data_IF_125249109952
#
_entry.id   IF_125249109952
#
_cell.length_a   1.000
_cell.length_b   1.000
_cell.length_c   1.000
_cell.angle_alpha   90.00
_cell.angle_beta   90.00
_cell.angle_gamma   90.00
#
_symmetry.space_group_name_H-M   'P 1'
#
loop_
_entity.id
_entity.type
_entity.pdbx_description
1 polymer ?
#
# COMPACT_ATOMS: atom_id res chain seq x y z
N UNK A 1 -28.41 -42.54 4.49
CA UNK A 1 -27.91 -42.08 6.00
C UNK A 1 -27.26 -41.06 6.17
N UNK A 2 -26.55 -40.30 6.89
CA UNK A 2 -26.08 -38.70 7.14
C UNK A 2 -24.61 -39.46 7.79
N UNK A 3 -23.42 -39.41 6.98
CA UNK A 3 -22.18 -39.54 7.09
C UNK A 3 -21.47 -38.15 7.21
N UNK A 4 -21.54 -37.28 7.00
CA UNK A 4 -21.15 -36.27 6.74
C UNK A 4 -20.82 -34.99 8.39
N UNK A 5 -21.61 -35.62 9.29
CA UNK A 5 -21.86 -34.95 10.39
C UNK A 5 -20.89 -35.01 11.44
N UNK A 6 -20.38 -36.26 11.28
CA UNK A 6 -19.21 -36.72 12.61
C UNK A 6 -18.14 -36.12 12.77
N UNK A 7 -17.46 -36.22 11.41
CA UNK A 7 -15.88 -35.58 11.17
C UNK A 7 -16.00 -33.84 11.82
N UNK A 8 -16.88 -33.68 11.18
CA UNK A 8 -16.62 -31.78 12.03
C UNK A 8 -16.69 -31.86 14.04
N UNK A 9 -17.88 -32.48 14.27
CA UNK A 9 -17.72 -32.52 15.65
C UNK A 9 -16.70 -33.29 16.36
N UNK A 10 -16.19 -34.25 15.72
CA UNK A 10 -14.77 -34.95 16.44
C UNK A 10 -13.82 -34.05 17.02
N UNK A 11 -13.69 -32.67 15.12
CA UNK A 11 -12.30 -31.79 15.59
C UNK A 11 -12.78 -30.92 16.62
N UNK A 12 -14.28 -30.03 16.87
CA UNK A 12 -14.54 -29.39 17.71
C UNK A 12 -14.07 -29.97 19.35
N UNK A 13 -14.73 -30.76 19.70
CA UNK A 13 -14.45 -31.60 20.50
C UNK A 13 -13.26 -31.72 21.36
N UNK A 14 -12.26 -32.23 19.91
CA UNK A 14 -10.88 -32.12 20.45
C UNK A 14 -10.16 -30.63 20.74
N UNK A 15 -10.73 -29.54 19.88
CA UNK A 15 -9.65 -28.61 20.23
C UNK A 15 -10.64 -28.24 21.46
N UNK A 16 -11.90 -28.53 21.98
CA UNK A 16 -11.93 -27.93 23.09
C UNK A 16 -11.01 -28.21 24.37
N UNK A 17 -11.01 -29.97 24.68
CA UNK A 17 -10.20 -30.55 24.93
C UNK A 17 -8.22 -30.37 25.33
N UNK A 18 -7.85 -29.30 24.11
CA UNK A 18 -6.73 -28.69 24.27
C UNK A 18 -6.72 -27.13 24.63
N UNK A 19 -7.77 -26.80 25.28
CA UNK A 19 -8.18 -25.64 25.75
C UNK A 19 -7.98 -24.62 25.03
N UNK A 20 -8.85 -24.46 23.63
CA UNK A 20 -9.04 -23.34 22.73
C UNK A 20 -9.84 -23.17 22.87
N UNK A 21 -10.32 -21.71 23.08
CA UNK A 21 -12.09 -21.32 23.42
C UNK A 21 -13.06 -21.45 22.24
N UNK A 22 -14.15 -21.33 22.95
CA UNK A 22 -15.19 -21.15 22.06
C UNK A 22 -15.48 -20.43 20.64
N UNK A 23 -14.58 -19.10 20.98
CA UNK A 23 -14.57 -18.13 20.06
C UNK A 23 -13.36 -18.71 18.73
N UNK A 24 -12.32 -19.27 19.21
CA UNK A 24 -11.42 -20.14 18.07
C UNK A 24 -12.21 -21.14 17.57
N UNK A 25 -12.80 -22.19 18.18
CA UNK A 25 -13.48 -22.85 17.55
C UNK A 25 -14.45 -22.94 16.08
N UNK A 26 -15.87 -21.72 16.59
CA UNK A 26 -16.68 -20.84 15.92
C UNK A 26 -15.23 -20.03 14.90
N UNK A 27 -14.37 -19.81 14.51
CA UNK A 27 -13.46 -19.11 13.30
C UNK A 27 -13.63 -19.80 12.36
N UNK A 28 -14.03 -19.07 11.44
CA UNK A 28 -13.82 -19.78 9.94
C UNK A 28 -12.39 -20.00 9.46
N UNK A 29 -11.06 -19.32 9.60
CA UNK A 29 -10.28 -19.32 8.90
C UNK A 29 -9.13 -20.18 10.71
N UNK A 30 -8.30 -21.00 10.17
CA UNK A 30 -7.51 -21.72 11.17
C UNK A 30 -6.53 -20.80 11.30
N UNK A 31 -5.82 -20.89 12.48
CA UNK A 31 -4.40 -20.40 13.32
C UNK A 31 -3.22 -19.95 12.02
N UNK A 32 -3.35 -20.95 11.30
CA UNK A 32 -2.32 -21.59 10.04
C UNK A 32 -2.74 -20.96 8.84
N UNK A 33 -3.80 -20.45 8.72
CA UNK A 33 -4.57 -19.75 7.75
C UNK A 33 -4.38 -18.38 7.54
N UNK A 34 -4.73 -18.03 8.89
CA UNK A 34 -4.64 -16.69 9.44
C UNK A 34 -2.91 -15.79 8.84
N UNK A 35 -2.10 -17.00 9.50
CA UNK A 35 -0.93 -16.74 9.21
C UNK A 35 -0.49 -16.56 8.12
N UNK A 36 -0.85 -17.48 7.15
CA UNK A 36 -1.05 -17.37 5.53
C UNK A 36 -1.60 -15.94 5.43
N UNK A 37 -2.56 -15.37 5.58
CA UNK A 37 -2.49 -14.36 4.45
C UNK A 37 -1.89 -13.25 5.56
N UNK A 38 -1.44 -13.36 6.82
CA UNK A 38 -0.09 -12.41 7.11
C UNK A 38 0.91 -12.03 6.57
N UNK A 39 1.58 -13.21 6.60
CA UNK A 39 2.51 -13.72 5.68
C UNK A 39 2.53 -13.21 3.84
N UNK A 40 1.30 -13.21 3.47
CA UNK A 40 1.63 -12.87 1.93
C UNK A 40 1.27 -11.17 2.25
N UNK A 41 0.61 -10.76 2.59
CA UNK A 41 0.92 -8.87 2.72
C UNK A 41 1.80 -8.84 3.25
N UNK A 42 2.74 -9.01 4.63
CA UNK A 42 3.83 -8.86 4.64
C UNK A 42 4.90 -9.17 3.86
N UNK A 43 5.29 -10.14 3.52
CA UNK A 43 6.66 -10.96 3.03
C UNK A 43 6.14 -10.92 1.02
N UNK A 44 5.01 -11.27 0.88
CA UNK A 44 4.70 -11.16 -0.55
C UNK A 44 4.41 -10.48 -0.98
N UNK A 45 4.08 -9.31 -0.67
CA UNK A 45 3.31 -8.27 -1.47
C UNK A 45 2.19 -8.13 -2.30
N UNK A 46 1.01 -8.97 -1.71
CA UNK A 46 -0.26 -9.35 -1.75
C UNK A 46 -0.52 -7.80 -1.78
N UNK A 47 -1.41 -6.95 -2.49
CA UNK A 47 -1.73 -5.53 -2.34
C UNK A 47 -3.05 -5.30 -1.85
N UNK A 48 -4.03 -6.28 -1.53
CA UNK A 48 -5.08 -6.43 -1.38
C UNK A 48 -5.76 -7.67 -0.65
N UNK A 49 -6.66 -8.04 0.44
CA UNK A 49 -7.12 -8.36 1.23
C UNK A 49 -8.15 -9.43 -0.05
N UNK A 50 -8.51 -9.01 -1.12
CA UNK A 50 -9.57 -9.63 -2.44
C UNK A 50 -8.20 -10.43 -2.91
N UNK A 51 -7.07 -9.59 -3.18
CA UNK A 51 -6.35 -10.84 -3.36
C UNK A 51 -5.97 -12.10 -2.86
N UNK A 52 -5.63 -11.48 -1.84
CA UNK A 52 -5.28 -12.66 -0.52
C UNK A 52 -6.33 -13.84 -0.70
N UNK A 53 -8.12 -13.52 -0.44
CA UNK A 53 -9.00 -14.18 -0.41
C UNK A 53 -9.03 -15.01 -1.82
N UNK A 54 -8.74 -14.87 -2.83
CA UNK A 54 -8.78 -15.42 -4.41
C UNK A 54 -7.38 -16.31 -3.90
N UNK A 55 -6.45 -16.06 -3.95
CA UNK A 55 -4.98 -16.83 -3.27
C UNK A 55 -5.33 -18.33 -2.44
N UNK A 56 -6.26 -17.76 -1.30
CA UNK A 56 -6.64 -18.81 -0.64
C UNK A 56 -7.91 -20.04 -1.20
N UNK A 57 -8.65 -19.58 -2.10
CA UNK A 57 -9.61 -19.74 -2.78
C UNK A 57 -8.69 -21.02 -3.61
N UNK A 58 -7.59 -20.59 -4.46
CA UNK A 58 -6.55 -21.35 -5.55
C UNK A 58 -6.37 -22.38 -4.83
N UNK A 59 -5.29 -22.17 -3.43
CA UNK A 59 -4.29 -23.14 -3.20
C UNK A 59 -5.10 -23.76 -1.95
N UNK A 60 -6.06 -23.49 -1.30
CA UNK A 60 -6.93 -24.30 -0.49
C UNK A 60 -7.95 -25.06 -0.76
N UNK A 61 -8.57 -24.32 -1.68
CA UNK A 61 -10.30 -24.11 -2.29
C UNK A 61 -11.26 -23.85 -1.01
N UNK A 62 -10.80 -22.89 -0.73
CA UNK A 62 -11.67 -22.07 0.56
C UNK A 62 -12.29 -21.32 0.28
N UNK A 63 -13.47 -21.04 -0.24
CA UNK A 63 -14.09 -20.08 -0.36
C UNK A 63 -14.76 -19.05 1.04
N UNK A 64 -13.71 -18.17 0.83
CA UNK A 64 -14.10 -16.95 2.17
C UNK A 64 -14.18 -16.01 1.62
N UNK A 65 -15.42 -14.89 2.50
CA UNK A 65 -15.57 -13.75 2.19
C UNK A 65 -14.41 -12.87 2.37
N UNK A 66 -14.72 -11.69 1.76
CA UNK A 66 -13.11 -10.65 1.56
C UNK A 66 -13.22 -9.83 3.84
N UNK A 67 -14.65 -10.16 3.74
CA UNK A 67 -14.46 -9.43 5.37
C UNK A 67 -13.94 -10.50 6.26
N UNK A 68 -13.92 -11.69 6.05
CA UNK A 68 -13.17 -12.49 7.20
C UNK A 68 -11.72 -12.62 7.07
N UNK A 69 -11.24 -12.45 5.90
CA UNK A 69 -9.92 -12.06 5.68
C UNK A 69 -9.58 -10.56 6.85
N UNK A 70 -9.77 -9.64 6.32
CA UNK A 70 -10.70 -7.97 6.83
C UNK A 70 -9.96 -8.53 8.68
N UNK A 71 -10.98 -9.44 8.51
CA UNK A 71 -11.12 -9.54 9.99
C UNK A 71 -9.73 -10.09 10.94
N UNK A 72 -9.61 -11.22 10.41
CA UNK A 72 -8.19 -11.61 10.79
C UNK A 72 -7.10 -11.05 10.56
N UNK A 73 -7.22 -10.02 9.34
CA UNK A 73 -5.66 -9.15 9.53
C UNK A 73 -5.66 -8.23 10.21
N UNK A 74 -7.02 -7.59 10.98
CA UNK A 74 -7.07 -6.83 11.78
C UNK A 74 -6.69 -6.75 13.23
N UNK A 75 -7.59 -7.94 13.95
CA UNK A 75 -7.01 -8.89 15.00
C UNK A 75 -5.68 -9.40 14.67
N UNK A 76 -5.05 -9.41 13.74
CA UNK A 76 -3.40 -9.64 13.51
C UNK A 76 -2.69 -8.49 14.01
N UNK A 77 -3.12 -7.11 13.90
CA UNK A 77 -3.01 -5.47 13.98
C UNK A 77 -2.40 -4.95 12.96
N UNK A 78 -3.14 -5.09 11.61
CA UNK A 78 -2.60 -4.89 10.41
C UNK A 78 -4.14 -4.02 10.70
N UNK A 79 -3.57 -2.34 9.84
CA UNK A 79 -4.23 -1.18 9.39
C UNK A 79 -4.32 -1.42 7.71
N UNK A 80 -5.13 -0.42 7.38
CA UNK A 80 -5.24 -0.25 6.16
C UNK A 80 -4.83 0.93 5.71
N UNK A 81 -3.81 1.21 4.80
CA UNK A 81 -3.54 3.15 4.67
C UNK A 81 -3.38 2.98 3.50
N UNK A 82 -3.66 4.22 2.75
CA UNK A 82 -4.13 4.64 1.42
C UNK A 82 -2.27 4.75 0.83
N UNK A 83 -1.81 4.36 -0.21
CA UNK A 83 -0.55 4.28 -0.88
C UNK A 83 -0.25 5.68 -1.10
N UNK A 84 0.67 6.77 -0.26
CA UNK A 84 1.34 7.29 -0.94
C UNK A 84 1.75 7.65 -2.48
N UNK A 85 0.95 8.81 -3.37
CA UNK A 85 2.16 8.73 -4.53
C UNK A 85 3.30 9.75 -4.43
N UNK A 86 4.49 8.29 -4.91
CA UNK A 86 5.63 8.64 -5.23
C UNK A 86 6.22 8.91 -6.13
N UNK A 87 7.41 10.30 -6.47
CA UNK A 87 8.04 9.46 -8.16
C UNK A 87 9.06 8.29 -8.01
N UNK A 88 9.19 7.36 -9.06
CA UNK A 88 10.11 6.12 -8.73
C UNK A 88 11.12 7.14 -9.33
N UNK A 89 12.24 6.89 -8.20
CA UNK A 89 13.62 7.51 -8.16
C UNK A 89 14.81 6.85 -8.38
N UNK A 90 15.29 6.30 -9.07
CA UNK A 90 16.92 5.82 -9.12
C UNK A 90 17.85 6.44 -8.01
N UNK A 91 18.86 5.70 -7.31
CA UNK A 91 19.51 6.06 -6.78
C UNK A 91 20.41 7.25 -6.85
N UNK A 92 21.45 7.09 -8.34
CA UNK A 92 21.81 7.63 -9.43
C UNK A 92 21.00 9.13 -9.44
N UNK A 93 19.85 9.43 -9.20
CA UNK A 93 19.11 10.58 -9.23
C UNK A 93 18.87 10.64 -7.95
N UNK A 94 18.78 10.14 -6.82
CA UNK A 94 18.61 10.50 -5.54
C UNK A 94 19.98 11.16 -5.80
N UNK A 95 21.45 11.20 -5.51
CA UNK A 95 22.77 11.29 -5.55
C UNK A 95 23.16 12.69 -5.73
N UNK A 96 22.08 12.66 -7.31
CA UNK A 96 22.20 13.90 -7.75
C UNK A 96 21.46 15.03 -7.21
N UNK A 97 20.15 15.00 -6.94
CA UNK A 97 19.29 16.08 -6.56
C UNK A 97 19.95 16.60 -5.03
N UNK A 98 20.69 15.20 -4.54
CA UNK A 98 21.32 15.60 -2.86
C UNK A 98 22.43 16.31 -3.35
N UNK A 99 22.85 15.93 -4.34
CA UNK A 99 24.28 17.36 -4.48
C UNK A 99 23.66 18.53 -4.73
N UNK A 100 22.55 18.63 -5.89
CA UNK A 100 22.37 19.78 -6.02
C UNK A 100 21.67 20.86 -5.67
N UNK A 101 20.96 20.32 -3.94
CA UNK A 101 20.49 20.87 -2.78
C UNK A 101 21.45 21.30 -1.73
N UNK A 102 22.80 20.57 -2.05
CA UNK A 102 23.58 21.19 -0.97
C UNK A 102 24.30 22.02 -1.50
N UNK A 103 24.56 22.15 -2.89
CA UNK A 103 24.85 22.89 -3.56
C UNK A 103 24.59 24.64 -3.89
N UNK A 104 23.24 24.42 -3.57
CA UNK A 104 22.12 25.72 -3.56
C UNK A 104 21.19 26.24 -2.45
N UNK A 105 22.21 25.54 -0.99
CA UNK A 105 20.86 25.46 0.03
C UNK A 105 21.53 26.84 0.72
N UNK A 106 22.40 27.67 0.39
CA UNK A 106 22.84 29.30 0.70
C UNK A 106 22.23 30.15 -0.24
N UNK A 107 21.39 29.75 -1.23
CA UNK A 107 21.38 30.83 -2.37
C UNK A 107 20.29 31.51 -1.82
N UNK A 108 20.85 32.99 -1.88
CA UNK A 108 19.60 34.02 -1.62
C UNK A 108 18.64 34.41 -2.58
N UNK A 109 17.39 35.09 -2.46
CA UNK A 109 16.10 35.08 -3.21
C UNK A 109 16.22 35.82 -4.25
N UNK A 110 17.26 37.20 -4.13
CA UNK A 110 18.18 37.41 -5.47
C UNK A 110 18.69 36.24 -6.43
N UNK A 111 18.96 35.28 -5.99
CA UNK A 111 19.81 34.10 -6.81
C UNK A 111 18.50 33.15 -7.53
N UNK A 112 17.48 32.80 -6.70
CA UNK A 112 16.01 32.19 -7.40
C UNK A 112 16.09 33.12 -8.30
N UNK A 113 15.81 34.66 -8.44
CA UNK A 113 14.90 35.24 -9.11
C UNK A 113 15.61 34.82 -10.37
N UNK A 114 16.67 35.39 -10.47
CA UNK A 114 17.58 34.56 -11.78
C UNK A 114 17.17 33.24 -12.57
N UNK A 115 17.05 32.17 -12.04
CA UNK A 115 16.07 30.93 -12.72
C UNK A 115 15.03 31.08 -13.00
N UNK A 116 15.14 30.90 -14.11
CA UNK A 116 13.70 30.37 -15.04
C UNK A 116 13.42 28.97 -15.09
N UNK A 117 12.57 28.53 -14.45
CA UNK A 117 11.83 27.43 -14.61
C UNK A 117 10.60 27.16 -15.83
N UNK A 118 11.47 26.18 -16.12
CA UNK A 118 10.60 25.54 -16.93
C UNK A 118 10.20 24.10 -16.95
N UNK A 119 9.10 23.78 -16.61
CA UNK A 119 8.05 22.75 -16.34
C UNK A 119 7.41 21.79 -17.49
N UNK A 120 6.76 20.66 -17.61
CA UNK A 120 5.76 20.03 -18.74
C UNK A 120 4.84 19.54 -17.26
N UNK A 121 3.61 19.94 -17.64
CA UNK A 121 2.41 19.51 -16.97
C UNK A 121 1.84 18.69 -17.77
N UNK A 122 0.91 17.29 -17.07
CA UNK A 122 0.32 16.39 -18.13
C UNK A 122 -0.88 16.60 -17.55
N UNK A 123 -2.11 16.75 -18.61
CA UNK A 123 -3.54 16.50 -18.42
C UNK A 123 -3.92 15.22 -19.14
N UNK A 124 -4.39 14.45 -17.68
CA UNK A 124 -5.47 13.15 -18.42
C UNK A 124 -6.52 13.36 -18.83
N UNK A 125 -6.72 12.59 -19.91
CA UNK A 125 -8.48 12.88 -21.01
C UNK A 125 -9.16 12.22 -19.73
N UNK A 126 -8.76 10.97 -19.50
CA UNK A 126 -9.57 10.03 -19.11
C UNK A 126 -8.90 9.17 -17.79
N UNK A 127 -9.38 8.90 -16.19
CA UNK A 127 -9.13 8.48 -15.21
C UNK A 127 -8.06 8.81 -14.86
N UNK A 128 -8.26 9.42 -13.29
CA UNK A 128 -7.44 9.51 -12.42
C UNK A 128 -6.77 8.12 -12.35
N UNK A 129 -5.27 8.56 -11.74
CA UNK A 129 -4.36 7.52 -11.18
C UNK A 129 -5.16 6.98 -10.08
N UNK A 130 -5.87 5.76 -10.01
CA UNK A 130 -6.91 5.10 -8.77
C UNK A 130 -6.31 5.46 -7.76
N UNK A 131 -7.38 5.40 -6.47
CA UNK A 131 -6.51 5.47 -4.94
C UNK A 131 -6.01 3.54 -5.05
N UNK A 132 -4.83 2.93 -4.62
CA UNK A 132 -4.18 2.02 -4.50
C UNK A 132 -4.25 2.01 -2.69
N UNK A 133 -4.46 0.94 -1.90
CA UNK A 133 -4.42 0.60 -0.34
C UNK A 133 -2.97 -0.37 -0.14
N UNK A 134 -2.39 -0.32 1.44
CA UNK A 134 -1.82 -1.36 1.14
C UNK A 134 -2.12 -1.79 2.90
N UNK A 135 -1.70 -2.59 3.45
CA UNK A 135 -1.88 -2.87 5.19
C UNK A 135 -0.62 -2.89 5.69
N UNK A 136 -0.37 -2.28 6.70
CA UNK A 136 1.11 -2.07 7.77
C UNK A 136 0.24 -2.71 9.32
N UNK A 137 1.73 -2.49 9.41
CA UNK A 137 0.90 -2.51 11.07
C UNK A 137 1.29 -1.44 11.75
N UNK A 138 0.59 -0.98 12.58
CA UNK A 138 0.93 -0.01 13.54
C UNK A 138 2.19 0.48 14.32
N UNK A 139 2.82 2.07 13.28
CA UNK A 139 4.26 2.08 13.88
C UNK A 139 5.49 1.67 13.18
N UNK A 140 4.93 0.84 11.97
CA UNK A 140 6.10 0.54 10.81
C UNK A 140 6.24 1.19 10.13
N UNK A 141 7.64 1.63 9.88
CA UNK A 141 8.08 2.64 8.72
C UNK A 141 7.52 2.49 7.52
N UNK A 142 6.93 3.63 6.59
CA UNK A 142 6.69 3.12 5.49
C UNK A 142 7.78 2.58 4.18
N UNK A 143 7.31 1.30 3.95
CA UNK A 143 8.04 0.67 2.78
C UNK A 143 8.10 0.90 1.32
N UNK A 144 9.01 1.03 0.72
CA UNK A 144 8.40 1.22 -1.00
C UNK A 144 7.42 0.69 -1.78
N UNK A 145 6.83 -0.67 -0.89
CA UNK A 145 5.60 -0.97 -1.42
C UNK A 145 4.49 -0.72 -0.61
N UNK A 146 4.86 0.15 0.16
CA UNK A 146 3.40 0.59 0.59
C UNK A 146 3.24 2.10 -0.31
N UNK A 147 4.18 2.15 -1.00
CA UNK A 147 3.90 3.53 -2.12
C UNK A 147 3.98 3.02 -3.49
N UNK A 148 2.56 4.21 -4.19
CA UNK A 148 2.68 3.92 -5.28
C UNK A 148 3.67 5.05 -5.80
N UNK A 149 4.35 3.70 -6.98
CA UNK A 149 5.19 4.59 -7.64
C UNK A 149 4.57 5.31 -9.15
N UNK A 150 5.06 6.73 -9.18
CA UNK A 150 4.08 6.87 -10.07
C UNK A 150 5.28 7.13 -11.60
N UNK A 151 5.16 6.07 -12.92
CA UNK A 151 5.74 6.44 -14.50
C UNK A 151 5.26 7.79 -14.95
N UNK A 152 5.91 8.52 -15.57
CA UNK A 152 5.18 9.79 -16.24
C UNK A 152 4.71 9.01 -17.18
N UNK A 153 5.48 7.92 -18.47
CA UNK A 153 4.82 7.70 -19.39
C UNK A 153 3.39 6.48 -19.13
N UNK A 154 2.57 6.79 -20.25
CA UNK A 154 1.11 5.72 -20.25
C UNK A 154 0.02 6.90 -20.37
N UNK A 155 -0.77 6.21 -21.11
CA UNK A 155 -2.11 6.44 -20.91
C UNK A 155 -2.88 7.56 -21.54
N UNK A 156 -2.63 8.24 -22.91
CA UNK A 156 -3.08 9.42 -23.38
C UNK A 156 -3.72 10.48 -22.74
N UNK A 157 -2.66 11.32 -22.77
CA UNK A 157 -2.34 12.71 -22.25
C UNK A 157 -1.78 13.54 -22.98
N UNK A 158 -2.47 14.90 -23.12
CA UNK A 158 -2.10 16.35 -23.41
C UNK A 158 -0.70 16.35 -22.37
N UNK A 159 -0.02 17.24 -23.22
CA UNK A 159 1.31 17.54 -22.42
C UNK A 159 1.38 19.31 -22.70
N UNK A 160 1.76 19.89 -21.64
CA UNK A 160 1.69 21.62 -21.73
C UNK A 160 3.12 21.56 -21.58
N UNK A 161 3.94 22.42 -22.22
CA UNK A 161 4.81 23.17 -21.62
C UNK A 161 4.50 24.14 -21.07
N UNK A 162 5.14 24.82 -19.84
CA UNK A 162 5.27 26.09 -18.73
C UNK A 162 6.23 26.48 -18.50
N UNK A 163 6.79 27.90 -19.20
CA UNK A 163 7.76 28.24 -18.46
C UNK A 163 7.30 29.54 -17.52
N UNK A 164 7.71 29.45 -15.94
CA UNK A 164 7.95 30.39 -15.17
C UNK A 164 9.02 31.01 -14.93
N UNK A 165 8.88 32.34 -14.53
CA UNK A 165 9.69 33.19 -14.05
C UNK A 165 9.19 33.42 -12.30
N UNK A 166 10.12 33.39 -11.23
CA UNK A 166 9.20 33.62 -10.03
C UNK A 166 9.39 35.18 -9.64
N UNK A 167 7.89 35.45 -10.06
CA UNK A 167 7.56 36.69 -9.75
C UNK A 167 7.44 36.60 -8.34
N UNK A 168 8.42 36.96 -7.07
CA UNK A 168 8.00 36.93 -5.85
C UNK A 168 7.11 38.41 -5.49
N UNK A 169 6.26 37.83 -5.41
CA UNK A 169 4.72 38.99 -4.52
C UNK A 169 5.36 38.82 -3.02
N UNK A 170 6.17 39.78 -2.76
CA UNK A 170 6.80 39.83 -1.71
C UNK A 170 5.44 39.72 -0.45
N UNK A 171 5.00 38.77 -0.03
CA UNK A 171 4.31 38.15 0.94
C UNK A 171 4.96 38.22 1.91
N UNK A 172 5.77 38.22 3.04
CA UNK A 172 6.54 37.89 4.04
C UNK A 172 5.65 37.70 5.26
N UNK A 173 5.57 36.68 5.67
CA UNK A 173 5.64 36.75 7.46
C UNK A 173 5.31 35.50 8.00
N UNK A 174 6.24 34.58 8.70
CA UNK A 174 6.27 33.09 9.57
C UNK A 174 5.63 32.16 9.34
#
# INVERSE_FOLDING_TARGET
MKAIAVSKVNSASTMLRSGASIREIAEKLSLADRLYCVRKLTKERASSSVKVTKMLEKNFQMTVHPETDRRALRTAGLGAIEKEKKPLLSDANVKKRLAWCKQHKDWAVDDWKRVIWTGETKINRFNSDGRQWAWIRSGEQLQNHHVKLTVKHGGGSIMFGVSLRMLVLAGCAK
#
